data_IF_151214709320
#
_entry.id   IF_151214709320
#
_cell.length_a   1.000
_cell.length_b   1.000
_cell.length_c   1.000
_cell.angle_alpha   90.00
_cell.angle_beta   90.00
_cell.angle_gamma   90.00
#
_symmetry.space_group_name_H-M   'P 1'
#
loop_
_entity.id
_entity.type
_entity.pdbx_description
1 polymer ?
#
# COMPACT_ATOMS: atom_id res chain seq x y z
N UNK A 1 6.32 4.39 14.99
CA UNK A 1 5.41 5.46 14.60
C UNK A 1 5.81 6.33 13.35
N UNK A 2 5.14 6.11 12.65
CA UNK A 2 5.83 7.60 11.17
C UNK A 2 4.76 8.16 11.12
N UNK A 3 5.12 9.90 11.28
CA UNK A 3 4.10 10.74 11.30
C UNK A 3 3.68 11.44 10.46
N UNK A 4 3.50 10.53 9.29
CA UNK A 4 2.88 11.26 8.07
C UNK A 4 1.34 10.74 7.82
N UNK A 5 1.31 10.22 8.12
CA UNK A 5 -0.32 9.70 7.80
C UNK A 5 -1.31 9.81 7.67
N UNK A 6 -2.27 10.79 7.27
CA UNK A 6 -3.46 11.43 7.50
C UNK A 6 -4.50 10.93 7.56
N UNK A 7 -5.20 11.57 8.48
CA UNK A 7 -6.65 10.92 8.97
C UNK A 7 -7.43 11.98 8.15
N UNK A 8 -8.20 11.75 7.08
CA UNK A 8 -9.17 12.32 6.51
C UNK A 8 -10.44 12.31 6.68
N UNK A 9 -11.16 12.44 8.47
CA UNK A 9 -12.37 11.94 8.92
C UNK A 9 -12.68 10.95 8.98
N UNK A 10 -12.19 9.46 9.41
CA UNK A 10 -13.20 8.83 9.56
C UNK A 10 -12.48 8.32 11.24
N UNK A 11 -13.08 7.54 11.92
CA UNK A 11 -13.65 7.56 13.36
C UNK A 11 -12.08 7.83 14.08
N UNK A 12 -11.69 7.88 15.30
CA UNK A 12 -10.30 8.07 15.63
C UNK A 12 -9.71 7.20 15.90
N UNK A 13 -10.86 5.84 16.54
CA UNK A 13 -10.41 4.97 17.30
C UNK A 13 -9.98 3.67 16.27
N UNK A 14 -11.15 3.61 15.23
CA UNK A 14 -10.86 3.29 13.71
C UNK A 14 -9.23 3.20 13.05
N UNK A 15 -9.09 4.42 13.00
CA UNK A 15 -7.90 5.39 12.50
C UNK A 15 -6.56 4.09 12.80
N UNK A 16 -6.55 4.58 14.75
CA UNK A 16 -5.83 3.85 15.32
C UNK A 16 -5.44 2.16 15.15
N UNK A 17 -6.22 1.74 14.94
CA UNK A 17 -6.20 0.00 15.31
C UNK A 17 -6.27 0.06 13.55
N UNK A 18 -6.57 1.06 12.90
CA UNK A 18 -5.46 0.16 11.30
C UNK A 18 -4.51 0.68 11.38
N UNK A 19 -4.29 1.79 11.79
CA UNK A 19 -2.30 1.63 11.97
C UNK A 19 -1.94 0.93 12.87
N UNK A 20 -1.93 0.00 13.58
CA UNK A 20 -1.74 -0.91 14.57
C UNK A 20 -1.82 -1.57 14.03
N UNK A 21 -2.56 -2.24 13.29
CA UNK A 21 -2.33 -3.77 12.34
C UNK A 21 -1.21 -3.46 11.37
N UNK A 22 -1.54 -2.05 10.47
CA UNK A 22 -0.75 -2.47 9.88
C UNK A 22 0.89 -2.20 10.21
N UNK A 23 0.79 -1.63 10.90
CA UNK A 23 2.59 -1.69 12.12
C UNK A 23 3.07 -3.14 12.33
N UNK A 24 2.08 -4.32 12.53
CA UNK A 24 2.26 -5.64 12.53
C UNK A 24 2.34 -6.47 11.62
N UNK A 25 2.52 -6.03 10.49
CA UNK A 25 1.96 -6.96 9.18
C UNK A 25 3.30 -6.73 8.10
N UNK A 26 3.75 -7.95 8.05
CA UNK A 26 5.04 -8.47 7.95
C UNK A 26 4.92 -7.79 6.48
N UNK A 27 4.06 -8.48 5.78
CA UNK A 27 4.07 -8.31 4.15
C UNK A 27 4.05 -6.52 3.71
N UNK A 28 3.54 -6.08 4.35
CA UNK A 28 3.72 -4.02 4.20
C UNK A 28 5.34 -3.88 4.68
N UNK A 29 5.72 -4.55 5.76
CA UNK A 29 7.08 -4.06 6.03
C UNK A 29 8.38 -4.53 4.98
N UNK A 30 7.77 -5.83 4.46
CA UNK A 30 8.90 -6.44 3.45
C UNK A 30 9.22 -5.31 2.12
N UNK A 31 7.65 -5.07 1.57
CA UNK A 31 7.36 -4.33 0.25
C UNK A 31 7.78 -3.37 0.32
N UNK A 32 8.08 -2.73 2.12
CA UNK A 32 8.20 -1.19 1.90
C UNK A 32 6.93 -0.34 1.84
N UNK A 33 6.11 -0.76 1.81
CA UNK A 33 4.64 -0.31 1.53
C UNK A 33 4.33 0.68 3.49
N UNK A 34 4.03 2.21 2.81
CA UNK A 34 3.50 2.69 3.79
C UNK A 34 2.20 3.41 3.92
N UNK A 35 0.89 3.52 4.63
CA UNK A 35 0.14 4.30 4.56
C UNK A 35 0.20 5.99 4.18
N UNK A 36 -0.32 6.57 3.44
CA UNK A 36 -0.39 8.33 3.82
C UNK A 36 -1.50 8.84 3.98
N UNK A 37 -2.65 8.21 3.85
CA UNK A 37 -3.82 8.36 4.38
C UNK A 37 -4.89 7.68 4.28
N UNK A 38 -5.82 7.82 5.16
CA UNK A 38 -7.31 7.12 5.40
C UNK A 38 -8.46 7.84 5.33
N UNK A 39 -9.47 7.69 4.59
CA UNK A 39 -10.70 8.55 4.67
C UNK A 39 -11.61 7.41 4.54
N UNK A 40 -12.69 7.83 4.08
CA UNK A 40 -14.37 6.94 4.82
C UNK A 40 -14.04 6.27 3.47
N UNK A 41 -13.59 4.98 2.84
CA UNK A 41 -14.05 4.26 2.08
C UNK A 41 -12.66 4.77 0.84
N UNK A 42 -11.25 5.09 1.27
CA UNK A 42 -10.33 5.43 0.68
C UNK A 42 -9.04 5.28 1.38
N UNK A 43 -8.14 4.86 0.74
CA UNK A 43 -6.69 4.50 1.48
C UNK A 43 -5.93 5.29 0.46
N UNK A 44 -4.53 5.86 0.83
CA UNK A 44 -3.24 6.03 0.13
C UNK A 44 -2.44 5.59 0.63
N UNK A 45 -1.49 4.62 -0.33
CA UNK A 45 -0.78 4.05 -0.03
C UNK A 45 0.34 4.67 -0.75
N UNK A 46 2.51 4.51 -0.24
CA UNK A 46 3.05 4.44 -0.87
C UNK A 46 4.23 3.06 -0.80
N UNK A 47 5.41 2.72 -1.75
CA UNK A 47 5.97 1.88 -1.89
C UNK A 47 7.23 2.79 -1.92
N UNK A 48 8.43 1.98 -1.27
CA UNK A 48 9.51 2.39 -2.37
C UNK A 48 10.10 1.48 -3.29
N UNK A 49 10.26 1.52 -4.52
CA UNK A 49 10.59 0.66 -5.62
C UNK A 49 12.16 0.18 -5.15
N UNK A 50 12.28 -0.60 -4.30
CA UNK A 50 13.30 -1.94 -4.32
C UNK A 50 13.91 -2.79 -5.22
N UNK A 51 15.11 -2.34 -5.87
CA UNK A 51 15.71 -3.10 -6.89
C UNK A 51 15.32 -4.37 -6.80
N UNK A 52 15.18 -4.87 -5.15
CA UNK A 52 15.42 -6.39 -4.76
C UNK A 52 13.73 -6.70 -5.28
N UNK A 53 12.52 -6.01 -5.65
CA UNK A 53 11.35 -6.01 -5.72
C UNK A 53 11.52 -5.77 -7.45
N UNK A 54 12.81 -6.09 -8.43
CA UNK A 54 12.73 -5.62 -9.84
C UNK A 54 12.49 -7.16 -10.53
N UNK A 55 12.03 -6.90 -11.92
CA UNK A 55 12.04 -8.52 -12.17
C UNK A 55 13.34 -7.87 -13.23
N UNK A 56 13.91 -9.06 -14.46
CA UNK A 56 14.62 -9.11 -15.17
C UNK A 56 14.87 -7.90 -16.17
N UNK A 57 13.98 -7.10 -16.08
CA UNK A 57 13.97 -5.85 -17.49
C UNK A 57 14.52 -4.52 -16.36
N UNK A 58 14.69 -4.39 -14.59
CA UNK A 58 14.66 -3.22 -13.99
C UNK A 58 13.35 -2.56 -13.80
N UNK A 59 12.55 -3.30 -14.18
CA UNK A 59 11.40 -2.44 -13.26
C UNK A 59 10.75 -3.24 -12.49
N UNK A 60 9.77 -2.78 -11.39
CA UNK A 60 9.45 -3.39 -10.61
C UNK A 60 8.06 -4.87 -10.88
N UNK A 61 8.59 -5.70 -10.58
CA UNK A 61 7.83 -6.76 -10.70
C UNK A 61 6.18 -6.68 -10.42
N UNK A 62 5.61 -7.08 -11.31
CA UNK A 62 3.77 -6.92 -11.84
C UNK A 62 3.20 -7.62 -10.01
N UNK A 63 3.68 -8.35 -9.80
CA UNK A 63 3.05 -9.10 -8.20
C UNK A 63 2.97 -8.24 -7.14
N UNK A 64 4.65 -7.58 -6.99
CA UNK A 64 4.55 -6.46 -5.77
C UNK A 64 3.41 -5.21 -6.31
N UNK A 65 3.54 -4.39 -7.50
CA UNK A 65 2.54 -3.24 -7.69
C UNK A 65 1.24 -4.24 -7.48
N UNK A 66 1.11 -5.37 -7.93
CA UNK A 66 -0.41 -5.91 -7.31
C UNK A 66 -0.89 -5.77 -5.71
N UNK A 67 0.39 -6.34 -4.82
CA UNK A 67 0.39 -6.21 -3.85
C UNK A 67 -0.11 -4.82 -3.28
N UNK A 68 0.33 -4.13 -3.70
CA UNK A 68 0.62 -2.17 -3.45
C UNK A 68 -1.24 -2.60 -3.52
N UNK A 69 -1.82 -2.83 -4.60
CA UNK A 69 -2.75 -2.27 -5.00
C UNK A 69 -3.84 -3.17 -4.43
N UNK A 70 -3.51 -4.54 -4.21
CA UNK A 70 -4.60 -5.03 -3.16
C UNK A 70 -4.63 -4.52 -1.79
N UNK A 71 -3.50 -3.93 -1.00
CA UNK A 71 -3.46 -3.61 0.17
C UNK A 71 -4.45 -2.23 0.14
N UNK A 72 -3.79 -1.45 -0.62
CA UNK A 72 -4.96 -0.13 -0.97
C UNK A 72 -6.31 -0.36 -0.93
N UNK A 73 -6.66 -1.70 -1.92
CA UNK A 73 -7.82 -1.76 -1.89
C UNK A 73 -8.43 -2.46 -0.23
N UNK A 74 -8.01 -3.11 -0.08
CA UNK A 74 -8.29 -3.88 1.48
C UNK A 74 -8.31 -2.52 2.50
N UNK A 75 -7.09 -1.46 2.56
CA UNK A 75 -7.20 -0.74 3.46
C UNK A 75 -8.56 0.25 3.04
N UNK A 76 -8.67 0.33 2.14
CA UNK A 76 -10.12 1.91 1.88
C UNK A 76 -11.32 1.12 2.25
N UNK A 77 -11.04 -0.46 1.92
CA UNK A 77 -12.89 -1.22 2.79
C UNK A 77 -12.74 -1.11 4.17
N UNK A 78 -11.71 -1.28 5.01
CA UNK A 78 -11.29 -1.14 6.54
C UNK A 78 -11.77 0.17 6.90
N UNK A 79 -11.51 1.38 6.34
CA UNK A 79 -11.62 3.02 6.35
C UNK A 79 -13.15 3.13 6.21
N UNK A 80 -13.78 2.00 5.77
CA UNK A 80 -15.30 2.27 6.05
C UNK A 80 -15.92 1.56 7.26
N UNK A 81 -15.04 1.03 8.28
CA UNK A 81 -15.65 0.51 9.18
C UNK A 81 -16.12 -1.21 8.87
N UNK A 82 -15.51 -1.54 7.72
CA UNK A 82 -15.96 -2.89 7.39
C UNK A 82 -14.37 -3.93 7.35
N UNK A 83 -15.09 -5.14 7.81
CA UNK A 83 -13.77 -6.10 7.69
C UNK A 83 -14.01 -7.00 6.55
N UNK A 84 -13.23 -7.52 5.89
CA UNK A 84 -13.36 -8.41 4.65
C UNK A 84 -11.84 -8.60 3.92
N UNK A 85 -11.68 -9.41 3.06
CA UNK A 85 -10.68 -10.24 2.03
C UNK A 85 -10.97 -10.19 0.86
N UNK A 86 -9.76 -9.63 -0.03
CA UNK A 86 -10.17 -10.46 -1.40
C UNK A 86 -10.38 -11.16 -1.83
N UNK A 87 -11.67 -11.28 -2.62
CA UNK A 87 -11.91 -12.59 -3.54
C UNK A 87 -11.57 -12.93 -4.32
N UNK A 88 -11.34 -11.51 -5.05
CA UNK A 88 -10.54 -11.53 -6.36
C UNK A 88 -10.32 -9.85 -6.98
N UNK A 89 -9.16 -10.20 -7.63
CA UNK A 89 -8.30 -8.32 -8.40
C UNK A 89 -8.14 -8.58 -9.64
N UNK A 90 -8.83 -7.66 -10.42
CA UNK A 90 -8.46 -7.66 -11.94
C UNK A 90 -7.40 -6.52 -11.98
N UNK A 91 -6.65 -6.36 -12.52
CA UNK A 91 -5.28 -5.71 -12.75
C UNK A 91 -5.10 -5.22 -14.33
N UNK A 92 -5.24 -3.99 -15.06
CA UNK A 92 -4.09 -3.44 -16.23
C UNK A 92 -3.10 -3.02 -15.96
N UNK A 93 -1.62 -3.35 -16.59
CA UNK A 93 -0.27 -2.78 -16.31
C UNK A 93 -0.75 -1.49 -17.75
N UNK A 94 -0.93 -0.39 -17.57
CA UNK A 94 -0.36 0.76 -18.84
C UNK A 94 0.75 0.81 -18.90
N UNK A 95 1.37 1.15 -17.83
CA UNK A 95 3.63 1.20 -18.15
C UNK A 95 4.36 0.62 -17.21
N UNK A 96 5.56 0.44 -17.39
CA UNK A 96 6.49 -0.23 -16.33
C UNK A 96 6.73 0.85 -15.51
N UNK A 97 6.77 0.58 -14.19
CA UNK A 97 7.67 1.06 -13.04
C UNK A 97 8.81 1.04 -12.59
N UNK A 98 9.75 1.78 -13.02
CA UNK A 98 11.30 1.82 -12.71
C UNK A 98 12.00 1.32 -11.59
N UNK A 99 12.60 0.62 -11.27
CA UNK A 99 13.19 0.32 -9.96
C UNK A 99 13.85 1.50 -9.37
N UNK A 100 14.10 1.95 -8.55
CA UNK A 100 14.12 3.39 -7.65
C UNK A 100 16.90 2.70 -7.54
N UNK A 101 17.09 3.26 -8.12
CA UNK A 101 18.58 2.55 -8.26
C UNK A 101 19.36 3.69 -7.78
N UNK A 102 18.65 4.82 -7.17
CA UNK A 102 19.14 6.10 -6.51
C UNK A 102 19.85 7.17 -7.04
N UNK A 103 19.82 7.08 -8.64
CA UNK A 103 20.34 7.81 -9.20
C UNK A 103 19.53 8.65 -9.84
N UNK A 104 19.65 10.17 -9.58
CA UNK A 104 18.61 11.30 -10.24
C UNK A 104 18.24 11.19 -11.80
N UNK A 105 17.18 10.85 -12.21
CA UNK A 105 16.77 10.60 -13.65
C UNK A 105 15.52 12.23 -13.34
#
# INVERSE_FOLDING_TARGET
MNTETQNLRIDEQLFRDILSTAEHNTALHTMGIRITYLGPGTAGLKMYCDPKFSNHMGSIHGAVIAGLIDNAMGLSMESSGRRGVTLEMSLNYIAPVMENTGGYR
#
